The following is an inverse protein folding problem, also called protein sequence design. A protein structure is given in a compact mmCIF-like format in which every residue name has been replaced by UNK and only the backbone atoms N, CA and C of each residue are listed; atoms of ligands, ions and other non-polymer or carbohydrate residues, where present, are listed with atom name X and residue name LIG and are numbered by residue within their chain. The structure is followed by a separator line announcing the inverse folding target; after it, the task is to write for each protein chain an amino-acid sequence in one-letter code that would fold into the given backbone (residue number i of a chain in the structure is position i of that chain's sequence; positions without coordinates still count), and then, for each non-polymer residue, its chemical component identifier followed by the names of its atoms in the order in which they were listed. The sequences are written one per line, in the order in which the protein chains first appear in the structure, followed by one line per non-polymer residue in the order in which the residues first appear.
data_IF_829388224844
#
_entry.id   IF_829388224844
#
_cell.length_a   1.000
_cell.length_b   1.000
_cell.length_c   1.000
_cell.angle_alpha   90.00
_cell.angle_beta   90.00
_cell.angle_gamma   90.00
#
_symmetry.space_group_name_H-M   'P 1'
#
loop_
_entity.id
_entity.type
_entity.pdbx_description
1 polymer ?
#
# COMPACT_ATOMS: atom_id res chain seq x y z
N UNK A 1 9.40 40.89 2.09
CA UNK A 1 9.73 39.48 1.35
C UNK A 1 8.63 38.56 0.42
N UNK A 2 9.28 38.21 -0.66
CA UNK A 2 8.12 37.51 -1.77
C UNK A 2 7.43 36.42 -1.30
N UNK A 3 6.40 36.21 -1.69
CA UNK A 3 5.18 35.74 -1.49
C UNK A 3 5.65 33.94 -0.81
N UNK A 4 6.16 33.51 -2.13
CA UNK A 4 6.93 31.92 -2.08
C UNK A 4 7.69 31.88 -0.75
N UNK A 5 8.10 32.97 0.12
CA UNK A 5 9.12 33.23 1.67
C UNK A 5 7.83 32.16 2.75
N UNK A 6 6.65 33.47 1.78
CA UNK A 6 5.67 33.76 3.71
C UNK A 6 5.12 32.05 3.18
N UNK A 7 4.86 31.98 1.98
CA UNK A 7 3.97 30.48 2.06
C UNK A 7 4.00 29.24 2.77
N UNK A 8 5.94 29.28 3.00
CA UNK A 8 6.14 28.41 3.87
C UNK A 8 6.46 28.57 5.33
N UNK A 9 5.95 29.91 5.66
CA UNK A 9 5.99 30.63 6.91
C UNK A 9 4.21 30.48 7.23
N UNK A 10 3.52 30.39 6.69
CA UNK A 10 2.24 30.50 6.83
C UNK A 10 1.57 29.28 7.94
N UNK A 11 1.76 28.43 8.05
CA UNK A 11 1.49 27.26 8.69
C UNK A 11 1.67 27.48 10.32
N UNK A 12 3.28 27.47 10.06
CA UNK A 12 3.75 28.00 11.85
C UNK A 12 3.32 29.13 12.19
N UNK A 13 2.74 29.97 11.55
CA UNK A 13 2.14 31.12 11.95
C UNK A 13 0.93 31.37 12.45
N UNK A 14 -0.37 30.08 11.67
CA UNK A 14 -1.85 29.84 11.84
C UNK A 14 -1.35 28.52 13.68
N UNK A 15 -0.04 28.18 13.86
CA UNK A 15 -0.36 27.41 14.73
C UNK A 15 0.39 28.36 15.91
N UNK A 16 0.83 29.59 15.71
CA UNK A 16 1.62 30.36 16.61
C UNK A 16 2.60 29.98 17.29
N UNK A 17 3.76 29.34 16.21
CA UNK A 17 4.98 29.01 16.73
C UNK A 17 6.09 29.63 15.87
N UNK A 18 5.99 31.22 15.59
CA UNK A 18 7.12 31.96 14.93
C UNK A 18 7.80 32.39 15.75
N UNK A 19 9.13 32.94 15.82
CA UNK A 19 9.33 34.17 16.66
C UNK A 19 8.98 35.39 16.30
N UNK A 20 8.36 35.93 17.69
CA UNK A 20 8.10 37.54 17.78
C UNK A 20 8.52 38.12 16.51
N UNK A 21 9.70 38.56 16.25
CA UNK A 21 10.50 39.05 14.84
C UNK A 21 9.75 38.77 13.74
N UNK A 22 9.57 37.67 13.66
CA UNK A 22 9.47 36.99 11.90
C UNK A 22 7.72 36.94 12.18
N UNK A 23 6.92 37.53 13.30
CA UNK A 23 5.86 38.12 13.02
C UNK A 23 5.52 38.87 12.56
N UNK A 24 5.86 39.82 13.11
CA UNK A 24 5.54 40.99 12.83
C UNK A 24 5.99 41.17 10.67
N UNK A 25 6.99 40.67 10.49
CA UNK A 25 7.03 40.54 9.13
C UNK A 25 6.25 40.09 8.42
N UNK A 26 5.51 38.59 8.89
CA UNK A 26 4.42 38.19 8.11
C UNK A 26 3.21 38.77 8.22
N UNK A 27 2.79 39.82 9.46
CA UNK A 27 1.76 40.34 9.62
C UNK A 27 1.57 41.83 8.00
N UNK A 28 3.09 42.21 8.27
CA UNK A 28 3.36 43.61 7.89
C UNK A 28 3.03 43.34 6.06
N UNK A 29 3.49 41.85 5.75
CA UNK A 29 3.25 41.74 4.36
C UNK A 29 1.65 41.12 4.08
N UNK A 30 0.96 40.49 5.09
CA UNK A 30 -0.28 40.30 5.13
C UNK A 30 -1.53 41.20 4.86
N UNK A 31 -0.54 42.53 5.27
CA UNK A 31 -1.70 44.10 4.87
C UNK A 31 -1.29 44.16 3.48
N UNK A 32 -0.34 43.86 2.39
CA UNK A 32 0.01 44.48 1.13
C UNK A 32 -0.31 43.21 0.53
N UNK A 33 -0.79 42.26 0.56
CA UNK A 33 -1.14 40.89 -0.36
C UNK A 33 -2.30 40.30 0.22
N UNK A 34 -3.32 40.37 -0.79
CA UNK A 34 -4.47 39.81 -0.78
C UNK A 34 -4.88 38.10 -0.94
N UNK A 35 -3.44 37.73 -1.98
CA UNK A 35 -3.41 36.41 -2.33
C UNK A 35 -2.99 35.46 -0.81
N UNK A 36 -1.77 36.13 0.32
CA UNK A 36 -1.63 35.34 1.18
C UNK A 36 -2.35 35.69 2.09
N UNK A 37 -3.60 36.61 2.15
CA UNK A 37 -4.56 36.92 3.24
C UNK A 37 -5.51 35.68 3.08
N UNK A 38 -5.78 35.60 1.65
CA UNK A 38 -6.89 33.99 1.41
C UNK A 38 -6.23 32.91 1.88
N UNK A 39 -4.89 32.94 1.79
CA UNK A 39 -4.15 31.24 2.46
C UNK A 39 -4.49 31.14 3.60
N UNK A 40 -4.20 32.37 4.31
CA UNK A 40 -3.81 32.23 5.92
C UNK A 40 -5.58 32.36 5.88
N UNK A 41 -6.41 32.76 5.81
CA UNK A 41 -7.84 31.99 5.87
C UNK A 41 -8.63 30.90 5.51
N UNK A 42 -7.79 30.27 4.74
CA UNK A 42 -8.17 28.66 4.23
C UNK A 42 -7.58 27.97 5.71
N UNK A 43 -6.09 28.00 5.72
CA UNK A 43 -5.60 27.30 7.04
C UNK A 43 -5.99 27.30 8.09
N UNK A 44 -6.19 28.68 8.68
CA UNK A 44 -7.11 28.36 10.01
C UNK A 44 -8.59 28.10 9.96
N UNK A 45 -9.00 27.91 8.78
CA UNK A 45 -10.62 27.30 8.79
C UNK A 45 -10.39 26.06 8.88
N UNK A 46 -9.43 25.08 8.35
CA UNK A 46 -8.92 23.49 8.48
C UNK A 46 -8.35 23.19 9.89
N UNK A 47 -7.86 24.57 11.00
CA UNK A 47 -7.40 24.17 11.71
C UNK A 47 -8.38 23.92 12.43
N UNK A 48 -9.04 25.24 12.66
CA UNK A 48 -10.71 24.74 13.30
C UNK A 48 -11.55 23.73 12.95
N UNK A 49 -11.58 23.12 11.74
CA UNK A 49 -11.99 21.86 11.76
C UNK A 49 -11.34 20.62 12.45
N UNK A 50 -9.80 20.81 12.40
CA UNK A 50 -9.53 19.53 13.00
C UNK A 50 -9.42 19.54 14.29
N UNK A 51 -9.70 21.19 15.07
CA UNK A 51 -9.78 20.91 16.67
C UNK A 51 -11.17 20.53 17.28
N UNK A 52 -12.07 20.97 16.08
CA UNK A 52 -13.85 19.72 16.30
C UNK A 52 -13.37 18.81 15.81
N UNK A 53 -12.74 18.42 15.56
CA UNK A 53 -12.74 16.80 14.85
C UNK A 53 -13.06 15.64 16.08
N UNK A 54 -14.43 14.83 16.47
CA UNK A 54 -14.59 13.90 16.98
C UNK A 54 -15.11 12.97 16.59
N UNK A 55 -14.14 11.95 17.13
CA UNK A 55 -13.76 10.47 16.77
C UNK A 55 -14.99 9.82 16.93
N UNK A 56 -15.89 9.86 16.13
CA UNK A 56 -17.43 9.25 15.59
C UNK A 56 -16.75 7.34 16.17
N UNK A 57 -18.14 7.45 16.68
CA UNK A 57 -17.58 5.65 16.80
C UNK A 57 -17.54 4.38 16.16
N UNK A 58 -16.79 4.29 15.13
CA UNK A 58 -17.15 3.79 13.53
C UNK A 58 -18.23 2.63 14.07
N UNK A 59 -18.87 2.64 13.34
CA UNK A 59 -20.61 1.82 12.83
C UNK A 59 -20.26 0.61 13.01
N UNK A 60 -21.14 -0.05 13.92
CA UNK A 60 -20.73 -1.56 13.59
C UNK A 60 -20.93 -2.26 12.45
N UNK A 61 -20.02 -2.16 11.38
CA UNK A 61 -19.80 -2.91 10.67
C UNK A 61 -19.54 -4.23 10.93
N UNK A 62 -21.10 -4.98 10.97
CA UNK A 62 -21.21 -6.76 11.07
C UNK A 62 -20.37 -6.58 9.20
N UNK A 63 -19.09 -7.51 9.25
CA UNK A 63 -19.00 -8.45 8.30
C UNK A 63 -20.29 -9.21 7.97
N UNK A 64 -21.04 -9.18 6.75
CA UNK A 64 -21.67 -9.65 6.52
C UNK A 64 -20.96 -11.09 5.91
N UNK A 65 -21.05 -11.88 6.77
CA UNK A 65 -19.93 -13.77 6.12
C UNK A 65 -20.73 -13.83 4.85
N UNK A 66 -20.44 -14.37 4.24
CA UNK A 66 -20.85 -14.34 2.95
C UNK A 66 -21.50 -16.15 3.21
N UNK A 67 -21.43 -16.76 4.34
CA UNK A 67 -21.67 -17.93 4.89
C UNK A 67 -22.99 -17.59 6.19
N UNK A 68 -23.17 -16.64 6.52
CA UNK A 68 -24.68 -16.36 6.91
C UNK A 68 -25.88 -17.15 6.59
N UNK A 69 -25.70 -18.17 6.37
CA UNK A 69 -27.10 -18.61 5.93
C UNK A 69 -28.32 -17.84 7.17
N UNK A 70 -29.15 -17.16 6.13
CA UNK A 70 -30.32 -17.27 7.04
C UNK A 70 -31.05 -17.81 7.34
N UNK A 71 -32.01 -18.19 8.88
CA UNK A 71 -32.79 -18.66 9.31
C UNK A 71 -33.67 -19.13 8.19
N UNK A 72 -33.54 -20.76 7.40
CA UNK A 72 -34.53 -20.83 6.63
C UNK A 72 -36.04 -21.30 7.27
N UNK A 73 -36.97 -20.45 6.48
CA UNK A 73 -38.03 -20.03 7.45
C UNK A 73 -38.93 -21.39 7.14
N UNK A 74 -39.39 -22.08 8.17
CA UNK A 74 -40.68 -22.98 8.51
C UNK A 74 -40.21 -25.00 8.52
N UNK A 75 -39.36 -25.18 9.24
CA UNK A 75 -39.84 -27.09 9.24
C UNK A 75 -40.45 -27.45 8.89
N UNK A 76 -41.82 -27.74 8.07
CA UNK A 76 -42.49 -28.28 8.09
C UNK A 76 -42.51 -28.82 6.49
N UNK A 77 -41.48 -27.96 5.54
CA UNK A 77 -41.17 -28.41 4.34
C UNK A 77 -40.41 -28.82 3.45
N UNK A 78 -39.36 -28.95 4.95
CA UNK A 78 -37.97 -29.72 4.76
C UNK A 78 -38.28 -31.23 5.40
N UNK A 79 -39.02 -31.41 5.79
CA UNK A 79 -39.51 -33.10 6.27
C UNK A 79 -40.13 -33.21 4.97
N UNK A 80 -40.83 -33.08 3.89
CA UNK A 80 -41.39 -33.41 2.57
C UNK A 80 -40.03 -33.66 1.57
N UNK A 81 -39.07 -32.72 1.58
CA UNK A 81 -38.02 -33.03 0.81
C UNK A 81 -37.05 -34.88 1.66
N UNK A 82 -37.32 -34.38 3.23
CA UNK A 82 -36.41 -35.41 3.36
C UNK A 82 -37.38 -36.72 3.42
N UNK A 83 -38.24 -36.65 3.79
CA UNK A 83 -39.46 -38.08 3.54
C UNK A 83 -39.19 -38.30 2.01
N UNK A 84 -39.13 -37.42 0.73
CA UNK A 84 -38.96 -37.75 -0.30
C UNK A 84 -38.17 -38.58 -1.22
N UNK A 85 -36.74 -37.92 -0.22
CA UNK A 85 -35.13 -38.54 -0.47
C UNK A 85 -35.02 -40.00 0.29
N UNK A 86 -35.52 -39.71 1.31
CA UNK A 86 -35.33 -41.70 1.80
C UNK A 86 -36.25 -42.33 1.23
N UNK A 87 -37.61 -41.83 0.81
CA UNK A 87 -38.94 -42.89 -0.18
C UNK A 87 -37.98 -42.97 -1.21
N UNK A 88 -37.58 -42.44 -2.08
CA UNK A 88 -36.36 -42.65 -3.32
C UNK A 88 -35.46 -43.36 -3.21
N UNK A 89 -34.75 -43.28 -1.94
CA UNK A 89 -33.38 -44.19 -1.45
C UNK A 89 -34.24 -45.90 -1.49
N UNK A 90 -35.13 -45.56 -1.13
CA UNK A 90 -36.07 -47.05 -1.21
C UNK A 90 -36.41 -47.98 -1.81
N UNK A 91 -37.09 -46.81 -2.99
CA UNK A 91 -37.36 -47.29 -4.06
C UNK A 91 -36.43 -47.83 -5.07
N UNK A 92 -35.15 -46.92 -5.36
CA UNK A 92 -33.91 -47.52 -5.51
C UNK A 92 -32.76 -49.05 -5.03
N UNK A 93 -33.43 -49.38 -3.68
CA UNK A 93 -32.94 -50.35 -2.91
C UNK A 93 -33.65 -51.22 -2.83
N UNK A 94 -34.85 -50.94 -2.90
CA UNK A 94 -36.49 -52.40 -3.75
C UNK A 94 -36.33 -52.42 -4.63
N UNK A 95 -35.77 -51.93 -5.95
CA UNK A 95 -36.00 -52.15 -7.55
C UNK A 95 -37.15 -52.13 -7.68
N UNK A 96 -37.95 -50.63 -7.16
CA UNK A 96 -39.26 -50.94 -7.72
C UNK A 96 -39.99 -50.33 -9.25
N UNK A 97 -40.10 -51.35 -9.65
CA UNK A 97 -40.60 -51.36 -10.91
C UNK A 97 -42.13 -50.85 -11.63
N UNK A 98 -42.23 -49.66 -11.78
CA UNK A 98 -43.70 -48.92 -12.29
C UNK A 98 -43.88 -48.94 -13.83
N UNK A 99 -45.00 -50.12 -14.18
CA UNK A 99 -45.25 -50.69 -15.25
C UNK A 99 -47.25 -49.93 -15.31
N UNK A 100 -47.17 -49.49 -16.32
CA UNK A 100 -48.65 -49.30 -16.71
C UNK A 100 -49.66 -50.00 -17.97
N UNK A 101 -50.09 -50.67 -17.43
CA UNK A 101 -50.76 -51.51 -19.09
C UNK A 101 -52.15 -51.58 -19.03
N UNK A 102 -52.80 -51.71 -20.05
CA UNK A 102 -54.07 -52.25 -20.03
C UNK A 102 -55.29 -52.28 -18.93
N UNK A 103 -54.33 -53.27 -18.36
CA UNK A 103 -55.00 -54.14 -17.28
C UNK A 103 -55.12 -53.75 -15.67
N UNK A 104 -54.11 -52.40 -15.79
CA UNK A 104 -54.33 -51.78 -14.78
C UNK A 104 -52.71 -51.37 -13.85
N UNK A 105 -52.54 -50.70 -12.68
CA UNK A 105 -51.41 -50.26 -12.20
C UNK A 105 -50.75 -51.84 -11.06
N UNK A 106 -49.45 -52.07 -11.72
CA UNK A 106 -48.66 -53.26 -11.08
C UNK A 106 -47.70 -52.43 -10.62
N UNK A 107 -47.16 -52.28 -9.27
CA UNK A 107 -45.98 -52.24 -8.88
C UNK A 107 -45.23 -53.28 -7.89
N UNK A 108 -44.17 -53.81 -9.08
CA UNK A 108 -43.54 -55.00 -8.82
C UNK A 108 -42.25 -54.74 -7.99
N UNK A 109 -41.76 -55.20 -6.67
CA UNK A 109 -40.33 -54.88 -6.16
C UNK A 109 -39.60 -56.40 -6.20
N UNK A 110 -38.29 -55.81 -6.92
CA UNK A 110 -37.20 -56.84 -7.29
C UNK A 110 -37.43 -57.25 -8.88
N UNK A 111 -36.83 -57.44 -9.85
CA UNK A 111 -36.50 -57.76 -10.58
C UNK A 111 -37.56 -58.49 -11.96
N UNK A 112 -38.57 -57.10 -12.61
CA UNK A 112 -38.99 -57.89 -13.66
C UNK A 112 -38.11 -58.59 -14.44
N UNK A 113 -38.09 -59.81 -15.12
CA UNK A 113 -36.94 -60.65 -15.90
C UNK A 113 -36.59 -59.24 -17.23
N UNK A 114 -35.68 -58.64 -17.31
CA UNK A 114 -34.74 -58.10 -17.86
C UNK A 114 -33.98 -58.66 -18.95
N UNK A 115 -33.99 -58.53 -20.04
CA UNK A 115 -33.03 -59.49 -21.10
C UNK A 115 -31.31 -59.55 -20.41
N UNK A 116 -30.63 -60.56 -20.30
CA UNK A 116 -29.48 -59.85 -19.36
C UNK A 116 -28.57 -58.76 -19.90
N UNK A 117 -28.47 -58.35 -18.97
CA UNK A 117 -27.14 -56.83 -18.73
C UNK A 117 -26.09 -57.77 -19.49
N UNK A 118 -25.50 -57.44 -20.47
CA UNK A 118 -24.45 -57.58 -20.90
C UNK A 118 -23.25 -56.75 -20.16
N UNK A 119 -23.04 -57.59 -19.46
CA UNK A 119 -21.67 -56.93 -18.35
C UNK A 119 -20.60 -56.96 -19.10
N UNK A 120 -20.19 -57.62 -20.11
CA UNK A 120 -19.08 -57.49 -20.85
C UNK A 120 -19.44 -56.36 -21.89
N UNK A 121 -20.28 -55.68 -21.95
CA UNK A 121 -20.70 -54.56 -23.19
C UNK A 121 -20.01 -53.12 -21.88
N UNK A 122 -20.59 -53.34 -20.80
CA UNK A 122 -20.36 -51.93 -20.11
C UNK A 122 -19.07 -52.03 -19.22
N UNK A 123 -18.53 -53.17 -19.39
CA UNK A 123 -16.88 -53.13 -18.79
C UNK A 123 -16.00 -52.33 -20.07
N UNK A 124 -16.14 -52.74 -21.35
CA UNK A 124 -15.92 -52.14 -22.03
C UNK A 124 -15.84 -50.69 -22.48
N UNK A 125 -17.04 -50.41 -21.84
CA UNK A 125 -17.28 -48.61 -22.29
C UNK A 125 -16.72 -47.81 -21.02
N UNK A 126 -16.79 -48.58 -19.92
CA UNK A 126 -15.51 -48.18 -18.67
C UNK A 126 -14.43 -48.13 -19.06
N UNK A 127 -13.50 -49.19 -19.42
CA UNK A 127 -12.31 -48.68 -19.90
C UNK A 127 -12.07 -48.03 -20.61
N UNK A 128 -12.95 -48.03 -22.44
CA UNK A 128 -13.01 -47.12 -23.12
C UNK A 128 -13.06 -45.51 -22.43
N UNK A 129 -13.95 -45.18 -21.17
CA UNK A 129 -14.20 -43.99 -20.86
C UNK A 129 -12.59 -43.89 -19.58
N UNK A 130 -12.42 -44.90 -19.14
CA UNK A 130 -11.13 -44.75 -18.32
C UNK A 130 -9.23 -44.13 -19.05
N UNK A 131 -9.72 -44.58 -20.51
CA UNK A 131 -8.09 -44.03 -21.19
C UNK A 131 -8.27 -42.83 -21.78
N UNK A 132 -9.61 -42.50 -22.03
CA UNK A 132 -10.28 -41.12 -22.58
C UNK A 132 -9.51 -40.34 -21.28
N UNK A 133 -10.53 -40.62 -20.14
CA UNK A 133 -10.26 -39.51 -18.81
C UNK A 133 -8.34 -39.61 -18.64
N UNK A 134 -7.62 -40.35 -18.79
CA UNK A 134 -6.62 -40.43 -18.52
C UNK A 134 -6.01 -39.85 -19.39
N UNK A 135 -6.25 -40.10 -21.29
CA UNK A 135 -5.98 -38.96 -22.17
C UNK A 135 -5.93 -37.41 -21.49
N UNK A 136 -7.12 -37.41 -21.13
CA UNK A 136 -7.82 -35.77 -21.09
C UNK A 136 -6.87 -35.02 -19.87
N UNK A 137 -6.97 -35.83 -19.17
CA UNK A 137 -6.21 -35.38 -17.66
C UNK A 137 -4.52 -34.72 -17.69
N UNK A 138 -4.14 -36.14 -18.59
CA UNK A 138 -2.92 -35.90 -18.98
C UNK A 138 -2.36 -34.64 -19.96
N UNK A 139 -3.48 -34.22 -20.92
CA UNK A 139 -3.21 -33.45 -21.75
C UNK A 139 -3.31 -31.99 -20.88
N UNK A 140 -4.87 -32.34 -20.32
CA UNK A 140 -4.53 -30.87 -19.05
C UNK A 140 -3.47 -30.56 -18.51
N UNK A 141 -2.63 -31.54 -17.51
CA UNK A 141 -1.50 -31.12 -16.46
C UNK A 141 -0.18 -30.73 -17.33
N UNK A 142 -0.06 -31.27 -18.98
CA UNK A 142 0.85 -30.53 -19.22
C UNK A 142 0.31 -29.36 -20.23
N UNK A 143 -0.47 -28.94 -20.39
CA UNK A 143 -0.65 -28.19 -20.59
C UNK A 143 -0.87 -26.68 -19.55
N UNK A 144 -1.01 -27.03 -18.50
CA UNK A 144 -0.86 -26.20 -17.58
C UNK A 144 0.53 -26.07 -16.93
N UNK A 145 1.77 -27.19 -17.15
CA UNK A 145 3.27 -26.72 -16.58
C UNK A 145 3.27 -25.51 -17.54
N UNK A 146 3.26 -26.18 -19.17
CA UNK A 146 3.61 -25.19 -20.06
C UNK A 146 3.13 -23.76 -19.86
N UNK A 147 1.91 -23.63 -19.26
CA UNK A 147 0.84 -22.21 -19.01
C UNK A 147 2.34 -21.53 -17.52
N UNK A 148 2.28 -22.66 -16.70
CA UNK A 148 3.07 -21.73 -15.44
C UNK A 148 4.38 -21.90 -15.73
N UNK A 149 4.89 -22.22 -16.68
CA UNK A 149 6.34 -22.18 -17.18
C UNK A 149 6.76 -21.04 -17.76
N UNK A 150 5.77 -20.93 -18.41
CA UNK A 150 5.72 -19.02 -19.45
C UNK A 150 5.40 -18.46 -18.73
N UNK A 151 4.03 -18.09 -17.62
CA UNK A 151 3.79 -17.12 -16.38
C UNK A 151 5.35 -16.88 -15.65
N UNK A 152 5.62 -17.74 -15.24
CA UNK A 152 7.32 -18.06 -14.32
C UNK A 152 7.97 -16.85 -15.03
N UNK A 153 8.21 -17.23 -16.21
CA UNK A 153 9.35 -16.70 -17.07
C UNK A 153 9.36 -15.24 -17.08
N UNK A 154 7.62 -15.06 -17.36
CA UNK A 154 7.33 -13.25 -17.73
C UNK A 154 7.63 -12.79 -16.52
N UNK A 155 7.14 -13.43 -15.07
CA UNK A 155 7.44 -12.84 -14.16
C UNK A 155 8.34 -12.28 -13.65
N UNK A 156 9.55 -13.38 -13.70
CA UNK A 156 11.10 -13.41 -13.67
C UNK A 156 12.04 -12.38 -14.25
N UNK A 157 11.45 -12.29 -15.46
CA UNK A 157 11.69 -11.51 -16.49
C UNK A 157 11.40 -9.93 -16.30
N UNK A 158 10.11 -9.64 -15.59
CA UNK A 158 9.59 -8.18 -15.62
C UNK A 158 10.47 -7.61 -14.26
N UNK A 159 10.21 -8.71 -13.42
CA UNK A 159 11.26 -8.48 -11.45
C UNK A 159 12.28 -7.83 -12.11
N UNK A 160 12.90 -8.79 -12.67
CA UNK A 160 14.12 -8.34 -13.12
C UNK A 160 14.79 -7.64 -13.96
N UNK A 161 13.92 -6.50 -15.20
CA UNK A 161 13.74 -5.46 -15.83
C UNK A 161 13.00 -4.19 -14.46
N UNK A 162 12.26 -4.62 -14.03
CA UNK A 162 12.13 -3.47 -12.56
C UNK A 162 13.18 -3.28 -11.48
N UNK A 163 14.06 -4.25 -10.98
CA UNK A 163 15.07 -4.21 -10.31
C UNK A 163 15.88 -3.29 -11.37
N UNK A 164 16.48 -3.58 -12.36
CA UNK A 164 17.40 -3.09 -13.00
C UNK A 164 17.28 -1.19 -12.93
N UNK A 165 15.94 -0.82 -13.64
CA UNK A 165 15.44 0.34 -13.44
C UNK A 165 15.80 0.57 -11.88
N UNK A 166 15.13 0.12 -10.92
CA UNK A 166 14.97 0.39 -9.73
C UNK A 166 16.61 1.19 -9.48
N UNK A 167 17.74 -0.10 -9.65
CA UNK A 167 18.97 0.27 -9.40
C UNK A 167 19.44 1.35 -10.27
N UNK A 168 18.88 1.74 -11.48
CA UNK A 168 19.64 2.94 -12.21
C UNK A 168 19.01 4.56 -11.31
N UNK A 169 17.76 4.47 -11.17
CA UNK A 169 17.16 5.58 -10.53
C UNK A 169 17.76 5.72 -8.98
N UNK A 170 18.32 4.59 -7.96
CA UNK A 170 19.17 4.78 -6.79
C UNK A 170 20.67 5.22 -7.13
N UNK A 171 21.21 4.50 -8.01
CA UNK A 171 22.61 5.18 -8.51
C UNK A 171 22.37 6.39 -8.96
N UNK A 172 21.27 7.02 -9.68
CA UNK A 172 21.57 8.80 -9.95
C UNK A 172 20.87 9.47 -8.89
N UNK A 173 20.05 9.05 -8.34
CA UNK A 173 19.92 9.57 -6.75
C UNK A 173 21.03 9.75 -6.00
N UNK A 174 22.07 8.70 -5.51
CA UNK A 174 23.13 8.44 -4.86
C UNK A 174 24.45 9.65 -5.74
N UNK A 175 24.27 9.62 -6.91
CA UNK A 175 25.58 10.33 -7.60
C UNK A 175 24.83 12.34 -7.15
N UNK A 176 23.79 12.22 -7.39
CA UNK A 176 23.41 13.68 -7.63
C UNK A 176 23.41 14.40 -6.00
N UNK A 177 23.00 13.21 -4.60
CA UNK A 177 23.30 13.42 -3.34
C UNK A 177 24.81 13.81 -2.78
N UNK A 178 25.58 12.86 -3.88
CA UNK A 178 27.01 13.10 -3.76
C UNK A 178 27.87 14.61 -4.23
N UNK A 179 27.19 14.43 -5.26
CA UNK A 179 27.74 15.89 -6.16
C UNK A 179 27.02 17.23 -4.98
N UNK A 180 25.89 17.30 -4.34
CA UNK A 180 25.32 18.47 -3.83
C UNK A 180 26.65 18.43 -2.42
N UNK A 181 26.52 16.81 -1.62
CA UNK A 181 27.74 17.13 -0.25
C UNK A 181 28.90 17.35 -0.97
N UNK A 182 29.16 17.38 -1.96
CA UNK A 182 30.62 17.42 -2.30
C UNK A 182 30.96 19.12 -2.54
N UNK A 183 29.83 19.75 -3.08
CA UNK A 183 29.44 21.12 -3.38
C UNK A 183 29.91 22.48 -1.64
N UNK A 184 28.73 21.58 -0.77
CA UNK A 184 28.53 22.14 0.40
C UNK A 184 30.06 21.75 0.96
N UNK A 185 30.35 20.74 1.16
CA UNK A 185 31.70 20.93 1.76
C UNK A 185 32.89 21.40 1.08
N UNK A 186 32.87 21.95 -0.13
CA UNK A 186 33.89 23.16 -0.68
C UNK A 186 33.73 24.31 -0.34
N UNK A 187 31.98 24.89 -0.04
CA UNK A 187 31.38 26.08 0.65
C UNK A 187 32.30 26.45 1.87
N UNK A 188 32.00 25.22 2.58
CA UNK A 188 32.30 25.30 3.77
C UNK A 188 33.61 25.34 4.44
N UNK A 189 34.77 24.60 3.48
CA UNK A 189 36.34 24.72 3.69
C UNK A 189 36.55 26.10 3.62
N UNK A 190 36.08 26.58 2.65
CA UNK A 190 36.44 28.11 1.73
C UNK A 190 36.01 29.11 3.28
N UNK A 191 34.86 28.86 3.91
CA UNK A 191 34.42 29.83 5.03
C UNK A 191 35.57 29.60 5.96
N UNK A 192 35.76 28.01 6.76
CA UNK A 192 36.84 28.02 7.81
C UNK A 192 37.91 28.42 7.35
N UNK A 193 38.37 28.58 5.88
CA UNK A 193 39.67 29.04 5.77
C UNK A 193 39.92 30.43 5.55
N UNK A 194 38.90 31.06 5.34
CA UNK A 194 38.76 32.68 5.45
C UNK A 194 38.90 32.83 6.92
N UNK A 195 37.58 32.72 7.56
CA UNK A 195 38.12 32.77 8.96
C UNK A 195 39.27 32.25 10.06
N UNK A 196 39.95 31.51 10.14
CA UNK A 196 41.32 31.52 10.36
C UNK A 196 42.21 32.82 8.86
N UNK A 197 41.74 32.80 8.07
CA UNK A 197 42.72 34.61 7.80
C UNK A 197 42.63 35.42 8.63
N UNK A 198 41.23 35.36 8.77
CA UNK A 198 40.92 36.61 9.52
C UNK A 198 41.25 36.57 11.28
N UNK A 199 41.16 35.63 11.75
CA UNK A 199 41.56 35.55 12.94
C UNK A 199 43.25 35.93 12.82
N UNK A 200 44.00 35.11 11.97
CA UNK A 200 45.18 35.59 12.12
C UNK A 200 45.81 37.13 11.72
N UNK A 201 44.45 37.80 11.03
CA UNK A 201 44.98 39.25 10.73
C UNK A 201 44.93 39.84 12.23
N UNK A 202 43.78 39.45 12.99
CA UNK A 202 43.29 39.73 14.11
C UNK A 202 44.42 39.91 15.35
N UNK A 203 45.19 38.50 15.48
CA UNK A 203 45.97 38.65 16.34
C UNK A 203 47.16 38.89 15.84
N UNK A 204 47.50 39.33 14.66
CA UNK A 204 48.62 40.27 14.74
C UNK A 204 48.71 41.45 14.69
N UNK A 205 47.59 42.21 14.71
CA UNK A 205 47.06 43.42 14.71
C UNK A 205 47.31 43.98 16.33
N UNK A 206 46.43 42.98 16.97
CA UNK A 206 46.43 43.06 18.52
C UNK A 206 47.96 43.16 18.99
N UNK A 207 48.23 42.17 18.44
CA UNK A 207 50.13 42.19 19.00
C UNK A 207 50.68 43.72 18.55
N UNK A 208 50.49 43.79 17.35
CA UNK A 208 51.35 45.44 17.22
C UNK A 208 50.39 46.46 17.69
N UNK A 209 49.01 46.10 18.30
CA UNK A 209 48.65 47.33 19.04
C UNK A 209 49.35 47.23 21.00
N UNK A 210 49.45 46.02 20.92
CA UNK A 210 49.90 45.86 22.40
C UNK A 210 51.33 46.61 22.82
N UNK A 211 52.28 46.17 21.19
CA UNK A 211 53.60 46.31 21.11
C UNK A 211 53.84 47.61 21.36
N UNK A 212 53.01 48.83 20.36
CA UNK A 212 52.85 50.24 20.38
C UNK A 212 52.90 50.88 21.67
N UNK A 213 51.66 50.48 22.34
CA UNK A 213 50.90 50.56 23.82
C UNK A 213 52.02 50.66 24.67
N UNK A 214 53.21 49.13 24.57
CA UNK A 214 54.19 49.15 25.75
C UNK A 214 54.95 50.79 25.33
N UNK A 215 55.23 50.51 23.80
CA UNK A 215 56.82 51.52 23.75
C UNK A 215 55.97 52.87 24.22
N UNK A 216 54.95 53.66 24.33
CA UNK A 216 54.59 54.83 24.57
C UNK A 216 54.19 54.69 25.79
N UNK A 217 54.66 53.65 26.62
CA UNK A 217 54.70 54.13 28.29
C UNK A 217 56.03 53.58 28.27
N UNK A 218 57.05 53.81 27.93
CA UNK A 218 58.48 53.03 28.00
C UNK A 218 59.30 54.84 27.67
N UNK A 219 58.49 56.13 26.91
CA UNK A 219 58.97 57.01 27.09
C UNK A 219 59.17 57.90 28.05
N UNK A 220 60.11 58.43 29.29
CA UNK A 220 60.18 59.25 30.41
C UNK A 220 59.81 60.16 30.01
N UNK A 221 58.54 61.17 30.54
CA UNK A 221 59.18 62.46 30.42
C UNK A 221 59.94 63.28 31.16
N UNK A 222 61.20 63.07 30.35
CA UNK A 222 62.08 64.86 30.37
C UNK A 222 61.68 66.48 30.18
N UNK A 223 60.65 66.40 31.69
CA UNK A 223 60.44 67.95 32.36
C UNK A 223 61.51 68.14 33.03
N UNK A 224 62.29 69.30 32.81
CA UNK A 224 63.25 69.67 33.70
C UNK A 224 63.93 70.90 32.47
#
# INVERSE_FOLDING_TARGET
MHCDQIGLLLSEFVDDRLPPAQRAEVVEHLRQCPHCQQDVEHLQALADMTEHWVDAPVPNWQPVSPFSTAPTKKPWMSWLSLAFSVSAFALVFSQANLQMNDQGFHLSFGQPATPALDVAALEKRLDLFEQQQQINVSNQLTAWEITQQESNQKVLTTMLAYSREQQRRDLAQFVDYWETVRAEDQVQQGQVFNRLIDTQQQSRSELRALKAAVLTTTTPSEDL
#
